data_IF_549711125020
#
_entry.id   IF_549711125020
#
_cell.length_a   1.000
_cell.length_b   1.000
_cell.length_c   1.000
_cell.angle_alpha   90.00
_cell.angle_beta   90.00
_cell.angle_gamma   90.00
#
_symmetry.space_group_name_H-M   'P 1'
#
loop_
_entity.id
_entity.type
_entity.pdbx_description
1 polymer ?
#
# COMPACT_ATOMS: atom_id res chain seq x y z
N UNK A 1 15.16 -5.44 -53.35
CA UNK A 1 13.75 -4.85 -53.00
C UNK A 1 13.82 -3.66 -52.07
N UNK A 2 13.35 -2.46 -52.60
CA UNK A 2 13.58 -1.37 -51.84
C UNK A 2 12.11 -1.18 -50.33
N UNK A 3 12.31 -0.61 -49.38
CA UNK A 3 10.96 -0.57 -48.70
C UNK A 3 10.79 1.21 -48.79
N UNK A 4 9.68 0.86 -49.45
CA UNK A 4 8.74 2.39 -49.14
C UNK A 4 8.09 2.35 -48.07
N UNK A 5 8.46 3.61 -47.68
CA UNK A 5 7.42 4.07 -45.96
C UNK A 5 6.99 5.29 -46.64
N UNK A 6 5.56 5.19 -46.25
CA UNK A 6 4.33 6.52 -46.69
C UNK A 6 4.44 7.59 -46.08
N UNK A 7 4.84 8.89 -46.43
CA UNK A 7 4.47 10.22 -46.09
C UNK A 7 3.47 10.18 -45.20
N UNK A 8 3.01 10.63 -43.82
CA UNK A 8 1.94 11.01 -43.06
C UNK A 8 2.11 12.80 -43.49
N UNK A 9 1.25 13.50 -43.85
CA UNK A 9 0.98 15.07 -44.00
C UNK A 9 -0.70 14.84 -43.65
N UNK A 10 -1.05 15.26 -42.96
CA UNK A 10 -2.28 16.35 -42.53
C UNK A 10 -1.81 17.28 -41.44
N UNK A 11 -2.64 18.99 -42.11
CA UNK A 11 -2.28 20.46 -41.61
C UNK A 11 -3.35 20.53 -40.43
N UNK A 12 -3.64 21.51 -40.03
CA UNK A 12 -4.07 22.45 -39.23
C UNK A 12 -4.86 21.59 -38.18
N UNK A 13 -5.47 22.74 -37.08
CA UNK A 13 -5.76 24.00 -36.81
C UNK A 13 -5.15 24.38 -34.87
N UNK A 14 -4.83 25.55 -34.58
CA UNK A 14 -5.58 26.31 -34.41
C UNK A 14 -4.93 27.30 -33.71
N UNK A 15 -4.56 28.30 -34.22
CA UNK A 15 -4.29 30.23 -33.60
C UNK A 15 -5.33 30.45 -31.98
N UNK A 16 -4.73 30.38 -31.36
CA UNK A 16 -5.45 32.06 -30.19
C UNK A 16 -4.45 31.95 -29.05
N UNK A 17 -4.01 33.17 -29.06
CA UNK A 17 -3.58 33.52 -27.15
C UNK A 17 -4.70 33.86 -26.62
N UNK A 18 -4.83 33.47 -25.63
CA UNK A 18 -6.23 34.47 -24.80
C UNK A 18 -5.57 34.31 -22.93
N UNK A 19 -5.85 35.46 -22.63
CA UNK A 19 -4.73 35.49 -21.25
C UNK A 19 -5.50 35.11 -20.02
N UNK A 20 -4.26 34.70 -19.05
CA UNK A 20 -4.73 34.86 -17.81
C UNK A 20 -5.19 35.73 -16.77
N UNK A 21 -6.63 36.27 -16.24
CA UNK A 21 -6.82 37.28 -15.63
C UNK A 21 -7.74 36.02 -14.65
N UNK A 22 -7.48 36.33 -13.44
CA UNK A 22 -8.46 36.10 -12.17
C UNK A 22 -8.29 36.69 -11.22
N UNK A 23 -9.21 36.98 -10.89
CA UNK A 23 -8.67 38.59 -9.58
C UNK A 23 -9.48 37.45 -8.28
N UNK A 24 -8.80 38.07 -7.11
CA UNK A 24 -8.38 37.77 -5.94
C UNK A 24 -9.91 38.47 -5.18
N UNK A 25 -10.70 37.54 -4.98
CA UNK A 25 -11.18 38.01 -3.28
C UNK A 25 -12.95 37.45 -3.62
N UNK A 26 -13.08 36.83 -2.48
CA UNK A 26 -13.84 36.24 -1.42
C UNK A 26 -14.13 35.47 -0.17
N UNK A 27 -14.26 35.62 0.79
CA UNK A 27 -14.04 34.54 1.87
C UNK A 27 -15.35 33.64 1.62
N UNK A 28 -15.39 32.61 1.26
CA UNK A 28 -16.21 31.63 1.76
C UNK A 28 -15.47 30.80 2.83
N UNK A 29 -15.71 30.66 4.28
CA UNK A 29 -15.25 29.64 5.21
C UNK A 29 -15.53 28.43 4.39
N UNK A 30 -14.42 27.58 3.73
CA UNK A 30 -14.78 26.52 3.06
C UNK A 30 -14.10 25.76 4.25
N UNK A 31 -15.11 24.69 5.12
CA UNK A 31 -14.46 23.99 5.92
C UNK A 31 -13.39 22.96 5.07
N UNK A 32 -11.78 23.09 5.58
CA UNK A 32 -11.11 22.47 4.86
C UNK A 32 -11.16 20.80 5.61
N UNK A 33 -12.08 20.14 4.89
CA UNK A 33 -11.47 18.85 6.36
C UNK A 33 -10.23 18.57 6.25
N UNK A 34 -9.54 18.53 7.65
CA UNK A 34 -8.23 18.50 7.79
C UNK A 34 -8.00 17.61 7.37
N UNK A 35 -7.60 17.00 6.14
CA UNK A 35 -6.59 15.68 6.27
C UNK A 35 -5.56 15.69 6.67
N UNK A 36 -5.28 15.92 8.06
CA UNK A 36 -4.17 15.51 9.18
C UNK A 36 -4.60 14.09 9.51
N UNK A 37 -4.73 13.08 8.54
CA UNK A 37 -5.12 11.82 8.71
C UNK A 37 -3.83 11.32 8.01
N UNK A 38 -2.67 11.18 9.19
CA UNK A 38 -1.98 10.51 8.74
C UNK A 38 -2.00 9.18 8.04
N UNK A 39 -1.19 8.77 6.57
CA UNK A 39 -1.58 7.43 6.26
C UNK A 39 -1.89 6.42 7.10
N UNK A 40 -2.59 5.78 7.35
CA UNK A 40 -2.77 4.53 8.09
C UNK A 40 -1.49 3.41 7.34
N UNK A 41 -0.58 3.36 7.65
CA UNK A 41 0.62 2.49 7.57
C UNK A 41 0.51 0.96 7.87
N UNK A 42 -0.04 -0.09 7.00
CA UNK A 42 -0.35 -0.95 7.35
C UNK A 42 0.87 -1.68 6.46
N UNK A 43 1.30 -2.69 7.47
CA UNK A 43 2.64 -3.51 6.85
C UNK A 43 2.40 -4.84 6.96
N UNK A 44 2.75 -5.96 5.89
CA UNK A 44 2.57 -6.88 5.93
C UNK A 44 4.17 -7.59 6.21
N UNK A 45 4.28 -8.71 7.38
CA UNK A 45 5.34 -9.66 8.15
C UNK A 45 4.55 -11.10 7.75
N UNK A 46 6.03 -11.75 7.27
CA UNK A 46 5.50 -13.17 7.68
C UNK A 46 6.16 -13.72 8.47
N UNK A 47 5.40 -14.39 9.69
CA UNK A 47 5.86 -15.23 10.99
C UNK A 47 6.02 -16.57 10.24
N UNK A 48 7.25 -16.99 10.64
CA UNK A 48 7.37 -18.72 11.01
C UNK A 48 7.35 -19.66 12.40
N UNK A 49 6.72 -20.68 12.00
CA UNK A 49 7.11 -21.77 13.38
C UNK A 49 8.48 -22.20 13.78
N UNK A 50 9.21 -21.71 14.28
CA UNK A 50 11.14 -22.17 14.49
C UNK A 50 11.20 -23.19 14.37
N UNK A 51 10.07 -24.37 14.35
CA UNK A 51 10.30 -25.81 14.74
C UNK A 51 10.00 -26.60 13.65
N UNK A 52 8.59 -26.63 13.09
CA UNK A 52 7.81 -26.96 12.05
C UNK A 52 8.59 -25.92 10.53
N UNK A 53 8.71 -25.19 10.35
CA UNK A 53 9.14 -23.98 9.64
C UNK A 53 7.32 -23.74 8.74
N UNK A 54 5.99 -23.55 9.54
CA UNK A 54 5.29 -23.71 8.90
C UNK A 54 4.91 -22.04 8.76
N UNK A 55 4.75 -21.49 7.73
CA UNK A 55 4.47 -19.92 7.45
C UNK A 55 3.10 -19.39 7.64
N UNK A 56 2.82 -18.13 7.90
CA UNK A 56 1.62 -17.32 8.23
C UNK A 56 1.65 -15.90 7.55
N UNK A 57 1.46 -15.48 6.83
CA UNK A 57 1.53 -13.94 7.14
C UNK A 57 0.32 -12.72 7.70
N UNK A 58 1.59 -12.16 8.06
CA UNK A 58 0.17 -11.25 9.23
C UNK A 58 -0.11 -9.71 9.32
N UNK A 59 -0.80 -9.22 9.15
CA UNK A 59 -0.63 -7.47 9.00
C UNK A 59 -0.12 -6.94 10.32
N UNK A 60 0.51 -6.00 10.26
CA UNK A 60 1.11 -5.19 11.81
C UNK A 60 0.42 -5.40 12.84
N UNK A 61 -0.94 -5.08 12.57
CA UNK A 61 -2.47 -4.51 13.49
C UNK A 61 -2.97 -6.18 13.88
N UNK A 62 -2.51 -6.94 13.51
CA UNK A 62 -2.92 -8.69 13.62
C UNK A 62 -2.19 -9.09 15.00
N UNK A 63 -3.03 -10.11 15.54
CA UNK A 63 -2.91 -10.77 16.71
C UNK A 63 -2.49 -11.92 16.46
N UNK A 64 -1.08 -12.52 16.85
CA UNK A 64 -0.64 -13.54 16.01
C UNK A 64 -1.30 -15.34 17.11
N UNK A 65 -1.76 -15.17 17.65
CA UNK A 65 -2.65 -15.68 18.12
C UNK A 65 -4.00 -16.10 17.31
N UNK A 66 -4.15 -14.93 16.78
CA UNK A 66 -5.87 -15.24 15.74
C UNK A 66 -5.38 -16.13 14.60
N UNK A 67 -3.83 -16.05 14.54
CA UNK A 67 -3.29 -17.32 12.85
C UNK A 67 -2.71 -18.75 13.34
N UNK A 68 -2.94 -19.27 14.97
CA UNK A 68 -2.77 -20.35 15.51
C UNK A 68 -0.94 -20.27 15.97
N UNK A 69 -0.53 -18.86 15.99
CA UNK A 69 0.75 -18.70 16.08
C UNK A 69 0.76 -18.45 17.66
N UNK A 70 2.11 -18.89 18.22
CA UNK A 70 1.85 -18.74 19.61
C UNK A 70 3.55 -18.05 19.77
N UNK A 71 3.53 -17.15 20.36
CA UNK A 71 5.04 -15.89 20.58
C UNK A 71 5.48 -16.40 22.26
N UNK A 72 6.77 -16.53 21.73
CA UNK A 72 8.05 -17.89 23.08
C UNK A 72 8.85 -17.10 23.19
N UNK A 73 8.62 -15.28 22.44
CA UNK A 73 9.91 -14.73 22.49
C UNK A 73 9.55 -13.55 21.56
N UNK A 74 10.49 -12.52 21.78
CA UNK A 74 10.82 -11.43 20.61
C UNK A 74 10.76 -12.40 19.59
N UNK A 75 10.26 -11.96 18.70
CA UNK A 75 10.53 -12.45 16.99
C UNK A 75 10.55 -13.67 17.12
N UNK A 76 9.78 -14.82 17.90
CA UNK A 76 10.33 -16.17 18.15
C UNK A 76 8.60 -16.54 18.38
N UNK A 77 8.15 -17.32 17.43
CA UNK A 77 7.21 -18.26 17.05
C UNK A 77 6.94 -19.45 16.72
N UNK A 78 5.95 -20.55 17.39
CA UNK A 78 5.88 -21.61 17.22
C UNK A 78 4.39 -21.55 16.89
N UNK A 79 4.01 -22.75 15.86
CA UNK A 79 2.35 -23.05 15.49
C UNK A 79 1.95 -23.88 16.79
N UNK A 80 0.61 -23.70 17.03
CA UNK A 80 -0.58 -23.97 17.95
C UNK A 80 -0.01 -25.80 18.58
N UNK A 81 0.57 -26.57 17.45
CA UNK A 81 1.01 -27.73 17.36
C UNK A 81 1.81 -28.40 18.07
N UNK A 82 2.76 -27.42 17.54
CA UNK A 82 4.33 -27.28 18.11
C UNK A 82 4.70 -26.69 19.56
N UNK A 83 3.69 -25.79 19.67
CA UNK A 83 3.99 -25.18 21.35
C UNK A 83 3.27 -25.98 22.20
N UNK A 84 2.30 -26.80 21.86
CA UNK A 84 1.74 -27.95 23.18
C UNK A 84 2.76 -29.01 22.73
N UNK A 85 3.55 -29.35 21.94
CA UNK A 85 4.50 -30.42 22.02
C UNK A 85 5.60 -30.27 22.80
N UNK A 86 5.74 -28.75 23.22
CA UNK A 86 6.95 -28.17 23.70
C UNK A 86 6.58 -27.71 25.07
N UNK A 87 5.50 -27.47 25.83
CA UNK A 87 4.66 -26.97 27.26
C UNK A 87 5.04 -25.59 26.67
N UNK A 88 4.52 -25.08 25.61
CA UNK A 88 4.46 -23.62 25.85
C UNK A 88 2.90 -23.12 25.78
N UNK A 89 2.12 -23.74 25.71
CA UNK A 89 0.33 -23.48 25.86
C UNK A 89 -0.38 -24.73 26.72
#
# INVERSE_FOLDING_TARGET
>A
MPSARPSSVHYGSSSSSSSSDSDLSAASASYRPSMDSAPIVVSVETIRCMRCASATEMTSTDDPSSYGMVRISTNLYYCERCAKKTGFT
#
